data_IF_999668515838
#
_entry.id   IF_999668515838
#
_cell.length_a   1.000
_cell.length_b   1.000
_cell.length_c   1.000
_cell.angle_alpha   90.00
_cell.angle_beta   90.00
_cell.angle_gamma   90.00
#
_symmetry.space_group_name_H-M   'P 1'
#
loop_
_entity.id
_entity.type
_entity.pdbx_description
1 polymer ?
#
# COMPACT_ATOMS: atom_id res chain seq x y z
N UNK A 1 43.74 -19.65 40.28
CA UNK A 1 42.98 -18.78 39.71
C UNK A 1 43.50 -19.22 37.86
N UNK A 2 43.33 -20.84 38.25
CA UNK A 2 44.28 -20.83 36.55
C UNK A 2 43.49 -21.90 35.68
N UNK A 3 43.01 -22.74 36.60
CA UNK A 3 42.65 -23.88 35.64
C UNK A 3 41.17 -23.84 35.02
N UNK A 4 40.32 -22.46 35.53
CA UNK A 4 39.23 -22.74 34.64
C UNK A 4 39.16 -22.00 33.29
N UNK A 5 40.41 -21.56 33.02
CA UNK A 5 41.00 -20.79 31.59
C UNK A 5 41.27 -21.75 30.63
N UNK A 6 41.44 -22.87 30.99
CA UNK A 6 42.08 -24.29 30.04
C UNK A 6 40.70 -25.14 29.56
N UNK A 7 39.93 -25.44 30.63
CA UNK A 7 38.74 -25.49 30.22
C UNK A 7 37.44 -24.93 28.92
N UNK A 8 37.49 -23.66 28.93
CA UNK A 8 37.46 -22.56 28.06
C UNK A 8 37.72 -23.35 26.60
N UNK A 9 38.70 -23.96 26.30
CA UNK A 9 39.54 -23.97 25.30
C UNK A 9 39.12 -25.05 24.40
N UNK A 10 38.45 -25.97 24.89
CA UNK A 10 38.11 -27.41 24.18
C UNK A 10 37.01 -27.55 23.88
N UNK A 11 36.03 -26.41 23.98
CA UNK A 11 34.95 -26.82 23.43
C UNK A 11 34.78 -26.23 22.24
N UNK A 12 35.76 -25.46 21.44
CA UNK A 12 36.03 -24.89 20.30
C UNK A 12 36.54 -25.87 19.39
N UNK A 13 36.60 -27.14 18.92
CA UNK A 13 37.27 -27.94 18.31
C UNK A 13 36.22 -29.11 17.14
N UNK A 14 34.98 -28.44 17.36
CA UNK A 14 33.69 -29.10 16.83
C UNK A 14 34.35 -28.35 14.84
N UNK A 15 34.32 -29.68 13.80
CA UNK A 15 34.37 -29.40 12.92
C UNK A 15 32.85 -28.29 12.58
N UNK A 16 33.46 -27.05 12.11
CA UNK A 16 32.43 -26.17 11.77
C UNK A 16 31.04 -26.59 11.05
N UNK A 17 30.04 -26.92 11.31
CA UNK A 17 28.99 -27.81 10.46
C UNK A 17 28.60 -27.18 9.39
N UNK A 18 28.28 -28.16 8.37
CA UNK A 18 28.01 -28.11 6.85
C UNK A 18 26.71 -27.41 7.11
N UNK A 19 26.78 -25.87 6.56
CA UNK A 19 25.75 -24.90 6.70
C UNK A 19 24.90 -25.46 5.09
N UNK A 20 23.88 -25.82 5.00
CA UNK A 20 23.49 -26.18 3.60
C UNK A 20 22.29 -24.67 3.79
N UNK A 21 22.75 -24.24 2.20
CA UNK A 21 21.88 -22.98 1.99
C UNK A 21 22.63 -22.28 1.99
N UNK A 22 22.72 -20.94 0.93
CA UNK A 22 22.78 -19.83 1.55
C UNK A 22 22.44 -18.63 2.25
N UNK A 23 22.81 -17.75 3.01
CA UNK A 23 22.35 -16.91 4.05
C UNK A 23 20.82 -16.88 3.74
N UNK A 24 20.55 -16.60 2.29
CA UNK A 24 19.33 -16.22 1.73
C UNK A 24 18.12 -17.70 2.04
N UNK A 25 18.61 -18.80 1.88
CA UNK A 25 17.92 -20.15 2.08
C UNK A 25 17.41 -19.99 3.53
N UNK A 26 18.44 -20.04 4.00
CA UNK A 26 17.88 -19.75 5.93
C UNK A 26 17.28 -19.13 6.09
N UNK A 27 16.98 -17.33 6.01
CA UNK A 27 16.35 -16.54 6.09
C UNK A 27 14.58 -16.87 5.95
N UNK A 28 14.70 -17.45 4.55
CA UNK A 28 13.26 -17.63 3.85
C UNK A 28 12.91 -18.82 4.97
N UNK A 29 13.41 -20.09 5.43
CA UNK A 29 13.10 -21.07 6.11
C UNK A 29 12.80 -20.60 7.61
N UNK A 30 13.36 -19.95 8.10
CA UNK A 30 13.32 -19.17 9.24
C UNK A 30 11.80 -18.08 9.20
N UNK A 31 11.72 -17.37 8.33
CA UNK A 31 10.34 -16.79 8.63
C UNK A 31 9.08 -17.31 8.18
N UNK A 32 9.40 -18.75 7.63
CA UNK A 32 8.27 -19.63 7.04
C UNK A 32 8.06 -20.53 8.80
N UNK A 33 9.00 -20.74 9.29
CA UNK A 33 9.06 -21.33 10.36
C UNK A 33 8.38 -20.88 11.60
N UNK A 34 8.42 -19.33 11.41
CA UNK A 34 7.88 -18.45 12.79
C UNK A 34 6.22 -18.42 12.16
N UNK A 35 6.16 -18.29 10.72
CA UNK A 35 5.06 -17.77 10.76
C UNK A 35 3.93 -18.98 10.69
N UNK A 36 4.33 -20.23 10.46
CA UNK A 36 3.68 -21.17 11.08
C UNK A 36 3.39 -21.67 12.41
N UNK A 37 4.63 -21.57 13.18
CA UNK A 37 4.68 -21.29 14.45
C UNK A 37 3.46 -19.81 15.25
N UNK A 38 3.14 -19.03 14.37
CA UNK A 38 2.75 -17.90 14.96
C UNK A 38 0.93 -18.27 14.42
N UNK A 39 0.77 -19.28 13.46
CA UNK A 39 -0.42 -19.23 12.99
C UNK A 39 -1.26 -20.48 12.85
N UNK A 40 -0.55 -21.37 13.99
CA UNK A 40 -1.21 -22.92 14.34
C UNK A 40 -2.55 -22.22 15.02
N UNK A 41 -4.19 -22.78 14.39
CA UNK A 41 -5.22 -21.71 14.69
C UNK A 41 -5.51 -22.72 15.95
N UNK A 42 -5.26 -23.77 16.64
CA UNK A 42 -5.68 -24.52 17.88
C UNK A 42 -5.90 -23.70 18.57
N UNK A 43 -5.11 -22.75 19.08
CA UNK A 43 -4.93 -21.70 20.56
C UNK A 43 -4.24 -22.61 21.68
N UNK A 44 -3.56 -23.41 21.22
CA UNK A 44 -2.80 -25.10 22.33
C UNK A 44 -1.75 -24.74 23.16
N UNK A 45 -0.68 -23.70 22.94
CA UNK A 45 0.24 -23.40 22.98
C UNK A 45 0.59 -22.07 23.50
N UNK A 46 1.09 -22.20 25.23
CA UNK A 46 0.99 -21.16 26.14
C UNK A 46 2.46 -21.14 26.32
N UNK A 47 3.00 -20.50 25.35
CA UNK A 47 4.52 -19.75 24.92
C UNK A 47 5.07 -19.26 25.39
N UNK A 48 4.76 -17.84 26.02
CA UNK A 48 5.49 -16.36 26.45
C UNK A 48 6.91 -17.18 27.48
N UNK A 49 6.01 -18.50 28.40
CA UNK A 49 6.76 -18.33 30.03
C UNK A 49 8.02 -19.99 29.80
N UNK A 50 8.48 -20.01 28.54
CA UNK A 50 9.23 -20.85 28.21
C UNK A 50 10.50 -20.87 27.05
N UNK A 51 11.41 -22.11 27.69
CA UNK A 51 12.79 -22.02 26.96
C UNK A 51 12.88 -21.58 25.15
N UNK A 52 11.55 -22.57 24.83
CA UNK A 52 11.36 -22.34 23.02
C UNK A 52 10.85 -21.19 23.13
N UNK A 53 9.99 -20.55 23.47
CA UNK A 53 9.42 -19.18 23.70
C UNK A 53 10.27 -18.13 23.51
N UNK A 54 11.72 -18.09 24.24
CA UNK A 54 12.68 -17.62 24.56
C UNK A 54 13.48 -17.86 23.29
N UNK A 55 14.14 -19.21 22.54
CA UNK A 55 14.27 -18.82 21.34
C UNK A 55 13.74 -18.93 20.28
N UNK A 56 12.64 -18.65 20.17
CA UNK A 56 11.68 -18.01 19.52
C UNK A 56 11.72 -16.17 19.26
N UNK A 57 11.77 -15.84 20.44
CA UNK A 57 12.04 -14.20 20.70
C UNK A 57 13.59 -14.00 20.30
N UNK A 58 14.22 -15.04 20.34
CA UNK A 58 15.52 -14.32 20.16
C UNK A 58 15.86 -14.61 17.92
N UNK A 59 15.53 -15.64 17.88
CA UNK A 59 15.84 -15.87 16.38
C UNK A 59 14.81 -14.71 15.86
N UNK A 60 13.35 -13.73 16.95
CA UNK A 60 13.11 -13.35 15.84
C UNK A 60 13.63 -11.63 16.18
N UNK A 61 14.10 -11.52 17.37
CA UNK A 61 15.49 -10.92 17.06
C UNK A 61 16.46 -10.64 16.36
N UNK A 62 17.35 -11.97 16.26
CA UNK A 62 18.41 -11.97 14.88
C UNK A 62 17.89 -11.43 13.54
N UNK A 63 16.77 -12.06 13.51
CA UNK A 63 16.14 -11.56 12.30
C UNK A 63 16.00 -10.07 11.94
N UNK A 64 15.70 -9.65 12.41
CA UNK A 64 15.96 -7.79 13.17
C UNK A 64 17.20 -7.59 12.89
N UNK A 65 17.51 -7.61 13.13
CA UNK A 65 19.20 -7.12 13.68
C UNK A 65 19.76 -7.54 11.97
N UNK A 66 20.08 -8.25 11.39
CA UNK A 66 19.96 -9.00 10.30
C UNK A 66 19.34 -8.43 9.12
N UNK A 67 18.20 -7.88 9.53
CA UNK A 67 17.75 -6.94 8.18
C UNK A 67 17.52 -5.64 8.53
N UNK A 68 18.32 -5.14 9.58
CA UNK A 68 18.82 -4.30 9.92
C UNK A 68 20.30 -3.58 8.91
N UNK A 69 21.26 -4.67 9.71
CA UNK A 69 22.43 -4.75 8.49
C UNK A 69 22.52 -4.78 7.48
N UNK A 70 21.51 -5.20 6.52
CA UNK A 70 21.16 -5.19 5.27
C UNK A 70 20.79 -4.13 4.49
N UNK A 71 19.63 -3.45 5.32
CA UNK A 71 19.43 -1.82 5.12
C UNK A 71 20.05 -1.00 5.18
N UNK A 72 21.14 -1.08 6.14
CA UNK A 72 22.34 -0.51 6.39
C UNK A 72 23.10 -0.02 4.94
N UNK A 73 22.96 -1.04 4.28
CA UNK A 73 24.14 -0.81 3.02
C UNK A 73 23.14 -0.58 1.17
N UNK A 74 21.83 -0.82 1.34
CA UNK A 74 20.76 0.18 0.92
C UNK A 74 21.01 1.18 0.60
N UNK A 75 21.29 2.21 -0.33
CA UNK A 75 21.24 3.28 -1.10
C UNK A 75 19.66 3.68 -0.41
N UNK A 76 19.09 4.45 0.70
CA UNK A 76 17.69 4.96 1.26
C UNK A 76 17.77 5.59 -0.24
N UNK A 77 16.67 5.55 -0.89
CA UNK A 77 16.05 6.63 -2.03
C UNK A 77 15.78 7.55 -0.85
N UNK A 78 16.21 8.89 -1.46
CA UNK A 78 15.63 9.94 -0.86
C UNK A 78 14.51 10.33 -0.99
N UNK A 79 13.04 10.29 -0.20
CA UNK A 79 12.05 10.68 -0.42
C UNK A 79 11.71 11.79 -0.95
N UNK A 80 11.39 12.54 -1.91
CA UNK A 80 10.95 13.68 -2.27
C UNK A 80 9.47 14.43 -2.13
N UNK A 81 9.77 15.39 -1.53
CA UNK A 81 8.45 15.96 -1.38
C UNK A 81 7.71 16.50 -2.46
N UNK A 82 6.25 15.79 -2.76
CA UNK A 82 5.13 15.94 -3.65
C UNK A 82 5.50 15.08 -4.98
N UNK A 83 6.43 13.71 -4.96
CA UNK A 83 6.90 12.52 -5.52
C UNK A 83 5.40 11.75 -5.44
N UNK A 84 5.38 10.46 -5.96
CA UNK A 84 4.59 9.42 -5.88
C UNK A 84 5.46 8.42 -6.16
N UNK A 85 5.10 7.09 -4.79
CA UNK A 85 5.59 6.03 -4.78
C UNK A 85 4.79 4.88 -4.70
N UNK A 86 4.93 3.81 -5.17
CA UNK A 86 4.16 2.46 -5.00
C UNK A 86 4.92 1.69 -4.00
N UNK A 87 4.53 0.53 -3.44
CA UNK A 87 4.83 -0.68 -2.98
C UNK A 87 3.50 -1.43 -2.64
N UNK A 88 4.20 -2.90 -2.85
CA UNK A 88 3.75 -4.24 -3.17
C UNK A 88 3.77 -5.29 -1.68
N UNK A 89 2.69 -5.30 -0.99
CA UNK A 89 2.94 -6.10 0.47
C UNK A 89 2.13 -7.04 0.40
N UNK A 90 2.47 -8.34 0.50
CA UNK A 90 1.41 -10.12 0.18
C UNK A 90 -0.23 -9.79 -0.59
N UNK A 91 1.04 -9.13 -1.79
CA UNK A 91 -0.46 -8.70 -3.05
C UNK A 91 -1.45 -7.84 -2.51
N UNK A 92 -1.12 -7.13 -1.71
CA UNK A 92 -1.73 -5.43 -1.69
C UNK A 92 -0.68 -4.42 -1.97
N UNK A 93 -1.27 -3.50 -2.66
CA UNK A 93 -0.43 -2.13 -3.50
C UNK A 93 -1.59 -1.64 -2.82
N UNK A 94 0.24 -0.43 -2.21
CA UNK A 94 -0.59 0.88 -1.68
C UNK A 94 0.52 2.43 -2.70
N UNK A 95 -0.23 3.37 -3.25
CA UNK A 95 0.18 4.36 -3.69
C UNK A 95 0.38 5.18 -3.04
N UNK A 96 1.47 6.13 -2.49
CA UNK A 96 1.35 7.05 -1.65
C UNK A 96 2.14 8.55 -2.50
N UNK A 97 1.50 9.65 -2.11
CA UNK A 97 2.11 10.87 -2.35
C UNK A 97 2.64 11.80 -0.76
N UNK A 98 3.80 11.90 -1.19
CA UNK A 98 4.32 12.40 -0.08
C UNK A 98 4.47 13.77 -0.18
N UNK A 99 4.01 14.49 1.35
CA UNK A 99 3.48 15.32 1.38
C UNK A 99 4.81 16.50 2.27
N UNK A 100 5.35 15.53 3.53
CA UNK A 100 6.62 16.32 4.21
C UNK A 100 7.15 14.81 4.51
N UNK A 101 8.63 15.28 4.89
CA UNK A 101 9.51 14.23 5.75
C UNK A 101 10.01 15.36 6.26
N UNK A 102 10.52 14.77 7.28
CA UNK A 102 10.71 15.30 8.80
C UNK A 102 11.43 14.30 9.66
N UNK A 103 12.61 14.63 10.23
CA UNK A 103 13.42 13.48 11.11
C UNK A 103 12.65 11.86 11.50
N UNK A 104 12.94 10.78 10.74
CA UNK A 104 12.26 10.40 11.29
C UNK A 104 10.87 9.63 10.62
N UNK A 105 10.12 10.28 10.73
CA UNK A 105 8.88 10.28 9.84
C UNK A 105 8.57 11.58 8.36
N UNK A 106 7.70 10.49 7.76
CA UNK A 106 7.19 10.84 6.55
C UNK A 106 5.30 11.17 6.36
N UNK A 107 5.29 11.92 6.13
CA UNK A 107 3.58 12.29 6.09
C UNK A 107 3.44 12.08 4.55
N UNK A 108 2.00 11.33 4.13
CA UNK A 108 1.91 11.00 2.64
C UNK A 108 0.04 11.33 2.99
N UNK A 109 -0.37 11.47 1.67
CA UNK A 109 -1.82 10.60 1.14
C UNK A 109 -1.20 9.92 0.41
N UNK A 110 -2.43 8.45 0.61
CA UNK A 110 -2.02 7.16 0.45
C UNK A 110 -3.14 6.64 0.03
N UNK A 111 -3.27 5.68 -1.03
CA UNK A 111 -4.31 4.85 -1.29
C UNK A 111 -3.97 3.69 -1.96
N UNK A 112 -5.13 2.69 -1.47
CA UNK A 112 -5.04 1.28 -1.14
C UNK A 112 -5.70 0.39 -2.38
N UNK A 113 -4.96 0.46 -3.46
CA UNK A 113 -6.09 -0.29 -4.64
C UNK A 113 -6.70 -1.18 -4.49
N UNK A 114 -6.22 -2.13 -3.65
CA UNK A 114 -7.48 -3.35 -3.28
C UNK A 114 -8.49 -3.30 -2.44
N UNK A 115 -8.23 -2.79 -1.59
CA UNK A 115 -9.66 -1.95 -0.71
C UNK A 115 -10.31 -0.39 -1.20
N UNK A 116 -9.99 -0.40 -2.26
CA UNK A 116 -10.67 1.04 -2.52
C UNK A 116 -10.41 1.87 -1.29
N UNK A 117 -9.77 2.34 -1.04
CA UNK A 117 -9.78 3.12 0.33
C UNK A 117 -8.40 4.20 0.38
N UNK A 118 -9.19 5.61 -0.28
CA UNK A 118 -8.20 6.94 0.27
C UNK A 118 -7.81 7.19 1.21
N UNK A 119 -6.55 7.28 1.99
CA UNK A 119 -6.53 8.17 3.48
C UNK A 119 -5.64 9.53 3.11
N UNK A 120 -6.29 10.97 3.29
CA UNK A 120 -6.06 11.96 3.08
C UNK A 120 -4.69 12.12 3.93
N UNK A 121 -4.27 11.36 5.29
CA UNK A 121 -3.04 12.08 6.25
C UNK A 121 -2.62 10.50 6.71
N UNK A 122 -1.45 10.04 6.22
CA UNK A 122 -1.35 8.97 6.82
C UNK A 122 0.66 9.14 7.35
N UNK A 123 1.58 8.22 7.81
CA UNK A 123 2.64 8.42 8.58
C UNK A 123 3.52 7.40 8.63
N UNK A 124 4.38 7.38 7.64
CA UNK A 124 5.62 6.40 7.58
C UNK A 124 6.42 6.68 8.67
N UNK A 125 6.89 5.63 9.42
CA UNK A 125 8.51 5.68 10.30
C UNK A 125 9.60 5.35 9.45
N UNK A 126 10.51 6.10 9.04
CA UNK A 126 11.56 6.15 8.16
C UNK A 126 12.66 5.27 8.64
N UNK A 127 13.02 4.37 7.31
CA UNK A 127 13.83 3.17 8.34
C UNK A 127 13.29 1.72 7.95
N UNK A 128 11.91 1.45 9.34
CA UNK A 128 11.73 0.52 9.55
C UNK A 128 10.33 0.40 8.65
N UNK A 129 9.42 1.30 8.36
CA UNK A 129 8.36 0.95 7.49
C UNK A 129 8.72 0.32 6.04
N UNK A 130 7.81 -0.77 6.03
CA UNK A 130 7.98 -1.70 4.63
C UNK A 130 7.52 -0.64 3.20
N UNK A 131 6.44 0.18 3.48
CA UNK A 131 6.23 1.03 2.68
C UNK A 131 7.23 2.26 2.20
N UNK A 132 8.71 2.20 3.09
CA UNK A 132 9.68 2.74 2.71
C UNK A 132 10.90 1.84 2.34
N UNK A 133 11.09 1.17 3.00
CA UNK A 133 12.14 0.15 2.77
C UNK A 133 11.83 -0.61 1.66
N UNK A 134 10.33 -1.11 1.06
CA UNK A 134 10.45 -1.64 -0.26
C UNK A 134 9.85 -1.26 -1.29
N UNK A 135 9.60 0.50 -1.45
CA UNK A 135 8.60 1.24 -2.58
C UNK A 135 9.88 1.80 -3.36
N UNK A 136 9.32 2.32 -4.82
CA UNK A 136 9.66 2.25 -5.66
C UNK A 136 9.07 3.59 -6.18
N UNK A 137 9.79 4.78 -7.02
CA UNK A 137 9.18 5.44 -7.86
C UNK A 137 7.80 5.08 -8.48
N UNK A 138 6.79 5.51 -8.66
CA UNK A 138 5.15 5.19 -8.70
C UNK A 138 4.81 5.25 -10.52
N UNK A 139 4.04 4.42 -11.24
CA UNK A 139 4.37 4.81 -12.45
C UNK A 139 3.14 5.49 -13.31
N UNK A 140 3.55 6.30 -14.46
CA UNK A 140 2.62 7.51 -15.07
C UNK A 140 0.63 6.54 -14.89
N UNK A 141 0.36 5.10 -15.11
CA UNK A 141 -0.23 5.01 -14.68
C UNK A 141 -0.88 4.43 -13.08
N UNK A 142 -0.19 4.30 -11.92
CA UNK A 142 -0.02 4.47 -10.48
C UNK A 142 -0.93 5.99 -10.35
N UNK A 143 0.44 6.54 -10.79
CA UNK A 143 -0.08 8.22 -10.76
C UNK A 143 -0.96 8.90 -11.50
N UNK A 144 -2.13 8.11 -12.44
CA UNK A 144 -3.05 8.76 -12.53
C UNK A 144 -3.89 8.15 -11.80
N UNK A 145 -4.18 6.54 -11.70
CA UNK A 145 -5.08 5.79 -10.31
C UNK A 145 -5.27 6.86 -9.05
N UNK A 146 -4.24 7.09 -8.81
CA UNK A 146 -3.87 7.87 -7.38
C UNK A 146 -4.57 9.22 -7.72
N UNK A 147 -4.37 9.84 -8.55
CA UNK A 147 -5.00 11.34 -8.53
C UNK A 147 -6.14 11.05 -8.75
N UNK A 148 -6.90 9.92 -9.38
CA UNK A 148 -8.47 9.68 -9.89
C UNK A 148 -8.85 9.42 -8.45
N UNK A 149 -8.74 8.83 -7.96
CA UNK A 149 -9.15 8.26 -6.37
C UNK A 149 -8.93 9.44 -5.45
N UNK A 150 -8.05 10.87 -5.70
CA UNK A 150 -8.10 11.72 -5.00
C UNK A 150 -9.03 12.61 -5.06
N UNK A 151 -9.12 12.88 -6.46
CA UNK A 151 -10.38 13.70 -6.94
C UNK A 151 -11.88 12.68 -6.39
N UNK A 152 -12.50 11.72 -6.47
CA UNK A 152 -13.42 10.88 -6.21
C UNK A 152 -13.78 10.95 -4.83
N UNK A 153 -12.57 10.78 -3.85
CA UNK A 153 -12.55 11.14 -2.13
C UNK A 153 -12.84 12.60 -2.04
N UNK A 154 -12.18 13.51 -2.96
CA UNK A 154 -12.88 15.21 -2.48
C UNK A 154 -14.32 15.56 -2.42
N UNK A 155 -14.92 14.30 -3.75
CA UNK A 155 -16.78 14.26 -3.40
C UNK A 155 -17.34 13.33 -2.87
N UNK A 156 -16.65 12.93 -2.20
CA UNK A 156 -16.96 11.81 -1.05
C UNK A 156 -17.38 10.55 -1.59
N UNK A 157 -17.02 10.01 -2.58
CA UNK A 157 -17.19 8.95 -3.65
C UNK A 157 -15.91 7.60 -3.54
N UNK A 158 -15.90 6.94 -3.73
CA UNK A 158 -15.08 5.93 -4.30
C UNK A 158 -14.76 5.80 -5.73
N UNK A 159 -13.83 5.22 -5.63
CA UNK A 159 -13.29 5.52 -7.45
C UNK A 159 -13.59 4.63 -8.38
N UNK A 160 -14.48 3.62 -8.50
CA UNK A 160 -15.93 2.56 -9.09
C UNK A 160 -17.17 3.50 -8.64
N UNK A 161 -17.20 4.59 -7.72
CA UNK A 161 -18.63 5.08 -7.97
C UNK A 161 -19.19 6.00 -8.76
N UNK A 162 -19.16 5.72 -9.95
CA UNK A 162 -20.24 6.52 -11.15
C UNK A 162 -21.54 6.37 -11.34
N UNK A 163 -22.58 7.19 -10.85
CA UNK A 163 -23.55 7.26 -10.66
C UNK A 163 -24.11 7.65 -12.20
N UNK A 164 -25.27 7.49 -12.85
CA UNK A 164 -26.06 8.25 -13.90
C UNK A 164 -26.26 9.48 -13.37
N UNK A 165 -26.37 10.43 -13.89
CA UNK A 165 -26.43 11.99 -13.81
C UNK A 165 -25.37 12.83 -13.49
N UNK A 166 -24.13 12.01 -13.29
CA UNK A 166 -22.55 12.64 -12.90
C UNK A 166 -22.21 12.96 -14.21
N UNK A 167 -21.81 14.49 -14.02
CA UNK A 167 -20.77 14.99 -15.27
C UNK A 167 -19.64 14.60 -15.46
N UNK A 168 -19.13 14.30 -16.17
CA UNK A 168 -17.64 13.56 -16.49
C UNK A 168 -16.85 14.27 -17.63
N UNK A 169 -15.21 14.51 -17.29
CA UNK A 169 -14.47 14.65 -18.51
C UNK A 169 -13.99 13.77 -19.04
N UNK A 170 -13.99 13.10 -20.32
CA UNK A 170 -12.81 12.18 -21.08
C UNK A 170 -12.69 12.49 -22.70
N UNK A 171 -11.31 12.37 -22.76
CA UNK A 171 -10.83 13.08 -23.58
C UNK A 171 -11.05 14.21 -24.19
N UNK A 172 -11.13 15.32 -23.00
CA UNK A 172 -11.50 16.31 -22.96
C UNK A 172 -13.03 17.03 -23.52
N UNK A 173 -13.86 15.90 -23.56
CA UNK A 173 -15.11 16.39 -23.79
C UNK A 173 -15.83 15.96 -22.43
N UNK A 174 -16.97 16.77 -22.46
CA UNK A 174 -17.90 16.44 -20.87
C UNK A 174 -18.93 15.69 -21.56
N UNK A 175 -19.37 14.78 -20.57
CA UNK A 175 -20.62 14.00 -20.81
C UNK A 175 -21.19 13.58 -19.60
N UNK A 176 -23.03 13.58 -20.02
CA UNK A 176 -24.04 13.37 -18.32
C UNK A 176 -23.62 11.86 -19.13
N UNK A 177 -23.70 10.91 -17.65
CA UNK A 177 -23.17 10.12 -17.34
C UNK A 177 -24.88 9.44 -18.09
N UNK A 178 -25.33 8.42 -18.85
CA UNK A 178 -26.71 7.69 -18.92
C UNK A 178 -27.30 6.74 -18.03
N UNK A 179 -28.07 6.54 -17.48
CA UNK A 179 -28.62 5.32 -16.84
C UNK A 179 -28.49 3.66 -17.77
N UNK A 180 -28.25 2.73 -16.93
CA UNK A 180 -27.91 1.85 -18.06
C UNK A 180 -29.44 1.05 -18.37
N UNK A 181 -29.87 0.77 -19.54
CA UNK A 181 -30.76 0.08 -19.70
C UNK A 181 -30.46 -1.79 -19.86
N UNK A 182 -29.54 -2.09 -19.48
CA UNK A 182 -28.99 -3.56 -20.24
C UNK A 182 -28.25 -4.55 -18.92
N UNK A 183 -27.37 -4.11 -18.02
CA UNK A 183 -26.49 -5.32 -17.97
C UNK A 183 -25.66 -4.40 -16.32
N UNK A 184 -26.82 -3.50 -15.52
CA UNK A 184 -25.88 -3.20 -14.44
C UNK A 184 -24.36 -1.82 -14.30
N UNK A 185 -24.10 -1.75 -15.83
CA UNK A 185 -23.03 -1.05 -15.85
C UNK A 185 -23.19 0.43 -16.45
N UNK A 186 -22.68 1.42 -16.17
CA UNK A 186 -22.94 2.69 -16.15
C UNK A 186 -22.49 3.47 -17.57
N UNK A 187 -22.91 3.86 -18.47
CA UNK A 187 -22.97 4.09 -19.80
C UNK A 187 -22.31 5.92 -20.19
N UNK A 188 -21.55 6.07 -21.01
CA UNK A 188 -21.26 7.38 -21.57
C UNK A 188 -21.19 7.40 -22.86
N UNK A 189 -22.23 8.18 -23.66
CA UNK A 189 -21.81 8.35 -24.94
C UNK A 189 -20.85 9.33 -25.14
N UNK A 190 -19.91 8.76 -25.73
CA UNK A 190 -18.46 9.37 -26.63
C UNK A 190 -18.71 9.43 -27.99
N UNK A 191 -19.15 10.78 -28.75
CA UNK A 191 -19.25 11.02 -29.96
C UNK A 191 -20.27 9.95 -30.78
N UNK A 192 -20.99 9.47 -30.24
CA UNK A 192 -21.86 8.66 -31.07
C UNK A 192 -22.07 7.03 -30.27
N UNK A 193 -20.78 6.91 -29.59
CA UNK A 193 -20.61 5.43 -29.42
C UNK A 193 -20.67 5.54 -27.82
N UNK A 194 -21.41 3.77 -27.50
CA UNK A 194 -21.76 3.66 -26.11
C UNK A 194 -20.39 3.02 -25.09
N UNK A 195 -19.80 3.34 -24.54
CA UNK A 195 -18.84 3.11 -24.15
C UNK A 195 -19.00 2.59 -22.44
N UNK A 196 -18.57 1.45 -22.18
CA UNK A 196 -18.65 1.25 -20.66
C UNK A 196 -17.94 1.77 -19.76
N UNK A 197 -18.37 2.35 -18.76
CA UNK A 197 -16.94 2.82 -17.77
C UNK A 197 -15.82 2.31 -17.33
N UNK A 198 -16.22 0.89 -17.36
CA UNK A 198 -15.32 0.39 -16.60
C UNK A 198 -14.54 -0.06 -17.39
N UNK A 199 -14.13 0.07 -19.05
CA UNK A 199 -12.93 0.32 -20.12
C UNK A 199 -12.54 1.83 -20.31
N UNK A 200 -12.94 2.91 -19.65
CA UNK A 200 -12.17 4.32 -19.81
C UNK A 200 -11.38 4.25 -18.65
N UNK A 201 -9.96 4.33 -19.54
CA UNK A 201 -8.80 4.32 -18.21
C UNK A 201 -8.85 5.71 -17.93
N UNK A 202 -9.36 7.40 -18.88
CA UNK A 202 -9.22 8.76 -18.17
C UNK A 202 -10.42 9.50 -18.20
N UNK A 203 -11.39 8.48 -17.14
CA UNK A 203 -12.61 9.39 -16.68
C UNK A 203 -12.26 10.59 -15.45
N UNK A 204 -12.67 11.51 -15.43
CA UNK A 204 -12.72 12.66 -14.67
C UNK A 204 -14.01 13.06 -14.00
N UNK A 205 -14.14 12.74 -12.86
CA UNK A 205 -15.50 13.47 -12.28
C UNK A 205 -15.71 14.84 -12.30
N UNK A 206 -16.82 15.47 -13.14
CA UNK A 206 -16.33 17.11 -13.05
C UNK A 206 -17.26 17.41 -11.55
N UNK A 207 -18.71 16.78 -11.98
CA UNK A 207 -20.00 17.18 -11.03
C UNK A 207 -20.66 15.70 -10.60
N UNK A 208 -21.08 15.65 -9.49
CA UNK A 208 -21.67 14.80 -9.18
C UNK A 208 -23.32 15.13 -9.75
N UNK A 209 -24.15 14.10 -9.86
CA UNK A 209 -25.73 14.57 -10.53
C UNK A 209 -26.58 14.99 -9.47
N UNK A 210 -25.89 15.31 -8.14
CA UNK A 210 -26.70 16.34 -7.15
C UNK A 210 -26.43 17.81 -7.60
N UNK A 211 -24.85 18.00 -7.49
CA UNK A 211 -23.85 18.87 -7.67
C UNK A 211 -24.85 19.86 -9.24
N UNK A 212 -24.81 18.54 -10.30
CA UNK A 212 -25.12 19.12 -11.89
C UNK A 212 -26.52 19.53 -11.51
N UNK A 213 -27.47 19.01 -10.90
CA UNK A 213 -28.99 19.51 -10.49
C UNK A 213 -29.45 20.63 -9.57
N UNK A 214 -28.27 20.45 -8.44
CA UNK A 214 -28.48 21.85 -7.87
C UNK A 214 -27.77 23.38 -8.83
N UNK A 215 -26.84 22.84 -9.12
CA UNK A 215 -26.05 24.24 -10.77
C UNK A 215 -27.55 24.30 -11.68
N UNK A 216 -28.28 23.77 -12.18
CA UNK A 216 -29.42 23.59 -13.21
C UNK A 216 -30.82 24.49 -12.00
N UNK A 217 -30.58 24.32 -11.21
CA UNK A 217 -31.83 24.66 -10.62
C UNK A 217 -31.52 26.13 -10.26
N UNK A 218 -30.39 26.56 -9.54
CA UNK A 218 -29.66 27.77 -9.22
C UNK A 218 -29.51 28.49 -10.47
N UNK A 219 -29.35 28.16 -11.96
CA UNK A 219 -29.42 28.78 -12.85
C UNK A 219 -30.96 28.98 -13.55
N UNK A 220 -32.16 28.51 -13.80
CA UNK A 220 -33.05 28.67 -13.80
C UNK A 220 -33.69 29.95 -13.05
N UNK A 221 -33.74 29.37 -12.02
CA UNK A 221 -34.10 30.68 -10.78
C UNK A 221 -33.63 32.02 -10.89
N UNK A 222 -31.92 32.23 -11.91
CA UNK A 222 -31.64 33.35 -12.07
C UNK A 222 -32.40 34.02 -13.42
N UNK A 223 -32.79 33.24 -14.32
CA UNK A 223 -33.78 33.37 -15.36
C UNK A 223 -34.91 34.17 -15.05
N UNK A 224 -35.56 33.86 -13.86
CA UNK A 224 -36.75 34.26 -13.49
C UNK A 224 -37.03 34.99 -12.72
N UNK A 225 -35.96 35.85 -12.31
CA UNK A 225 -35.79 37.40 -11.80
C UNK A 225 -35.22 38.26 -12.73
#
# INVERSE_FOLDING_TARGET
MTEQKEQRKEFINEKMPKIHGDSKWYRKHLKERLTHAYMCTDFSFDWPNSHDGDLLKLTNQLLLVLDQEENEQKPQETFEVGEYYSFEFSGKREIFKVISVSEGRMSVKSYKVQADIFIKFDSYTTGNSIAVTDSKAATAEEISLFKRAEHFHKRGRKLDEIKPGDLIEHDGQLNVVGPDTSYGYVRVDVRGNTHSIAEMIEVNLIMTAEELEAAAEAQKNSLEN
#
